data_IF_710671876579
#
_entry.id   IF_710671876579
#
_cell.length_a   1.000
_cell.length_b   1.000
_cell.length_c   1.000
_cell.angle_alpha   90.00
_cell.angle_beta   90.00
_cell.angle_gamma   90.00
#
_symmetry.space_group_name_H-M   'P 1'
#
loop_
_entity.id
_entity.type
_entity.pdbx_description
1 polymer ?
#
# COMPACT_ATOMS: atom_id res chain seq x y z
N UNK A 1 -8.59 12.23 -20.42
CA UNK A 1 -9.04 11.03 -20.81
C UNK A 1 -8.33 10.26 -21.54
N UNK A 2 -6.98 9.93 -21.45
CA UNK A 2 -6.13 9.67 -22.40
C UNK A 2 -5.13 8.19 -22.32
N UNK A 3 -5.37 7.59 -21.66
CA UNK A 3 -4.36 6.54 -20.94
C UNK A 3 -5.26 5.20 -22.11
N UNK A 4 -6.73 4.71 -22.25
CA UNK A 4 -7.33 3.60 -23.00
C UNK A 4 -7.22 4.26 -24.91
N UNK A 5 -7.09 5.34 -25.18
CA UNK A 5 -7.29 5.39 -26.54
C UNK A 5 -5.82 5.88 -27.01
N UNK A 6 -4.44 6.01 -25.57
CA UNK A 6 -3.36 5.57 -26.38
C UNK A 6 -3.04 4.22 -26.90
N UNK A 7 -1.99 4.02 -27.78
CA UNK A 7 -1.61 2.72 -28.23
C UNK A 7 -0.39 1.98 -27.72
N UNK A 8 0.52 2.82 -27.06
CA UNK A 8 1.82 2.82 -25.69
C UNK A 8 1.02 2.66 -24.23
N UNK A 9 0.08 3.22 -23.70
CA UNK A 9 -0.30 3.52 -22.59
C UNK A 9 -1.31 2.68 -22.16
N UNK A 10 -2.20 2.22 -23.13
CA UNK A 10 -3.58 1.37 -23.07
C UNK A 10 -2.56 -0.03 -22.40
N UNK A 11 -1.83 -1.08 -23.05
CA UNK A 11 -1.24 -1.89 -21.88
C UNK A 11 -1.59 -1.73 -20.35
N UNK A 12 -0.80 -0.63 -20.01
CA UNK A 12 -0.46 -0.08 -18.22
C UNK A 12 -1.41 0.53 -17.95
N UNK A 13 -2.46 0.34 -18.26
CA UNK A 13 -3.79 1.44 -17.93
C UNK A 13 -4.07 1.22 -16.64
N UNK A 14 -4.30 -0.26 -16.26
CA UNK A 14 -4.87 -1.31 -15.28
C UNK A 14 -3.64 -1.12 -14.10
N UNK A 15 -2.34 -0.66 -14.14
CA UNK A 15 -1.18 -0.32 -13.43
C UNK A 15 -1.43 1.37 -12.83
N UNK A 16 -1.17 1.91 -13.90
CA UNK A 16 -1.38 3.29 -13.37
C UNK A 16 -2.91 3.55 -12.44
N UNK A 17 -4.11 3.25 -12.90
CA UNK A 17 -5.29 3.16 -12.40
C UNK A 17 -5.02 3.03 -10.94
N UNK A 18 -4.07 1.75 -10.73
CA UNK A 18 -3.89 1.20 -9.22
C UNK A 18 -3.15 1.86 -8.39
N UNK A 19 -2.10 2.45 -9.22
CA UNK A 19 -1.39 3.41 -8.84
C UNK A 19 -1.63 4.60 -7.70
N UNK A 20 -2.71 5.20 -8.96
CA UNK A 20 -3.25 6.66 -8.43
C UNK A 20 -4.64 6.27 -7.67
N UNK A 21 -4.96 5.31 -7.44
CA UNK A 21 -5.93 5.28 -6.24
C UNK A 21 -5.19 5.10 -4.57
N UNK A 22 -4.12 3.90 -4.64
CA UNK A 22 -2.96 4.53 -3.60
C UNK A 22 -2.98 5.51 -2.97
N UNK A 23 -2.52 6.17 -4.55
CA UNK A 23 -2.03 7.65 -3.68
C UNK A 23 -2.67 8.62 -3.31
N UNK A 24 -4.19 8.42 -3.91
CA UNK A 24 -5.33 9.31 -3.53
C UNK A 24 -5.47 8.76 -2.36
N UNK A 25 -5.36 7.31 -1.71
CA UNK A 25 -5.88 6.83 -0.21
C UNK A 25 -5.06 7.31 0.26
N UNK A 26 -3.43 7.04 0.44
CA UNK A 26 -2.43 7.54 0.85
C UNK A 26 -2.35 9.22 1.14
N UNK A 27 -2.35 10.24 0.59
CA UNK A 27 -2.92 11.37 0.97
C UNK A 27 -3.95 11.87 1.40
N UNK A 28 -5.41 11.04 2.04
CA UNK A 28 -6.11 11.61 2.76
C UNK A 28 -5.79 11.02 3.62
N UNK A 29 -5.13 9.82 3.53
CA UNK A 29 -4.79 8.98 4.99
C UNK A 29 -3.75 9.96 5.90
N UNK A 30 -2.87 10.61 5.19
CA UNK A 30 -1.58 11.02 5.66
C UNK A 30 -1.73 12.34 6.58
N UNK A 31 -3.42 12.67 6.49
CA UNK A 31 -3.46 13.78 7.29
C UNK A 31 -3.91 13.27 8.54
N UNK A 32 -4.68 12.28 8.79
CA UNK A 32 -5.54 11.96 9.89
C UNK A 32 -4.83 10.75 10.77
N UNK A 33 -4.95 10.96 11.90
CA UNK A 33 -4.40 9.15 12.64
C UNK A 33 -5.17 8.00 12.45
N UNK A 34 -6.76 8.57 12.47
CA UNK A 34 -7.99 7.61 12.12
C UNK A 34 -8.93 8.70 11.62
N UNK A 35 -9.93 7.93 11.29
CA UNK A 35 -10.84 8.24 9.86
C UNK A 35 -12.49 7.31 9.63
N UNK A 36 -13.32 7.84 10.14
CA UNK A 36 -14.55 7.06 9.23
C UNK A 36 -14.36 6.47 8.19
N UNK A 37 -15.41 4.79 7.97
CA UNK A 37 -15.29 4.90 6.29
C UNK A 37 -16.34 5.48 6.12
N UNK A 38 -17.43 6.07 6.73
CA UNK A 38 -18.20 6.63 6.08
C UNK A 38 -17.78 8.12 5.67
N UNK A 39 -17.09 8.77 6.42
CA UNK A 39 -16.20 9.80 6.16
C UNK A 39 -15.41 9.71 4.48
N UNK A 40 -14.66 8.63 4.65
CA UNK A 40 -13.71 8.67 3.37
C UNK A 40 -14.86 8.47 2.58
N UNK A 41 -16.01 7.27 2.44
CA UNK A 41 -16.97 6.76 1.46
C UNK A 41 -17.52 8.50 0.63
N UNK A 42 -17.73 9.52 1.62
CA UNK A 42 -18.37 10.31 1.10
C UNK A 42 -17.23 11.45 0.67
N UNK A 43 -16.04 11.62 0.64
CA UNK A 43 -15.05 12.51 -0.20
C UNK A 43 -14.93 12.04 -1.06
N UNK A 44 -14.86 10.41 -1.01
CA UNK A 44 -14.49 9.83 -2.43
C UNK A 44 -15.85 9.67 -2.88
N UNK A 45 -17.12 9.89 -2.89
CA UNK A 45 -18.35 9.72 -3.43
C UNK A 45 -18.73 8.31 -3.73
N UNK A 46 -18.11 7.55 -3.24
CA UNK A 46 -18.27 5.15 -3.40
C UNK A 46 -18.97 5.15 -1.95
N UNK A 47 -19.65 4.21 -2.17
CA UNK A 47 -20.15 3.22 -0.63
C UNK A 47 -19.18 2.53 -0.35
N UNK A 48 -19.48 2.76 1.11
CA UNK A 48 -18.72 2.25 2.08
C UNK A 48 -17.69 0.50 2.03
N UNK A 49 -19.34 -0.07 1.49
CA UNK A 49 -18.58 -1.64 1.04
C UNK A 49 -17.56 -2.12 0.15
N UNK A 50 -17.84 -0.58 -0.91
CA UNK A 50 -16.63 -0.67 -2.14
C UNK A 50 -15.26 -0.15 -1.30
N UNK A 51 -15.19 1.05 -0.06
CA UNK A 51 -13.95 1.34 0.25
C UNK A 51 -13.88 0.14 0.83
N UNK A 52 -13.94 -0.92 1.74
CA UNK A 52 -13.34 -1.98 2.49
C UNK A 52 -13.42 -3.05 1.90
N UNK A 53 -13.57 -3.28 0.59
CA UNK A 53 -13.16 -4.65 -0.24
C UNK A 53 -11.94 -3.15 -1.09
N UNK A 54 -11.89 -2.49 -1.85
CA UNK A 54 -10.18 -1.92 -1.99
C UNK A 54 -9.51 -1.88 -1.02
N UNK A 55 -9.97 -1.31 -0.29
CA UNK A 55 -8.49 -0.80 1.12
C UNK A 55 -7.58 -2.47 1.60
N UNK A 56 -8.63 -3.50 1.83
CA UNK A 56 -8.37 -4.61 2.32
C UNK A 56 -7.81 -4.83 1.01
N UNK A 57 -7.74 -5.07 -0.40
CA UNK A 57 -6.58 -5.25 -1.43
C UNK A 57 -5.30 -4.61 -1.02
N UNK A 58 -5.57 -3.78 -0.94
CA UNK A 58 -4.28 -2.60 -0.67
C UNK A 58 -3.43 -3.17 0.43
N UNK A 59 -4.12 -3.25 1.72
CA UNK A 59 -3.46 -3.78 3.02
C UNK A 59 -2.68 -4.78 2.76
N UNK A 60 -3.38 -5.86 2.43
CA UNK A 60 -3.11 -7.74 1.98
C UNK A 60 -1.76 -7.30 1.42
N UNK A 61 -1.87 -6.83 -0.08
CA UNK A 61 -0.62 -6.40 -0.52
C UNK A 61 0.66 -5.52 0.21
N UNK A 62 0.67 -5.16 1.02
CA UNK A 62 1.61 -3.95 1.93
C UNK A 62 1.62 -2.81 1.13
N UNK A 63 0.65 -2.20 0.28
CA UNK A 63 0.63 -1.30 -0.31
C UNK A 63 0.20 0.62 0.52
N UNK A 64 -0.76 0.13 1.76
CA UNK A 64 -1.13 1.00 2.51
C UNK A 64 -0.92 0.55 3.96
N UNK A 65 -0.19 1.55 4.67
CA UNK A 65 -0.27 1.31 6.22
C UNK A 65 -1.27 1.59 6.88
N UNK A 66 -2.32 0.99 6.52
CA UNK A 66 -3.72 1.12 7.41
C UNK A 66 -4.05 -0.72 8.10
N UNK A 67 -4.92 -0.08 8.99
CA UNK A 67 -5.52 -1.33 9.65
C UNK A 67 -7.42 -0.04 9.37
N UNK A 68 -7.99 -1.63 9.24
CA UNK A 68 -9.67 -1.30 9.11
C UNK A 68 -9.93 -2.14 10.24
N UNK A 69 -10.53 -1.37 11.57
CA UNK A 69 -11.46 -1.74 12.39
C UNK A 69 -13.10 -1.83 11.97
N UNK A 70 -14.05 -3.25 11.65
CA UNK A 70 -14.77 -3.11 10.42
C UNK A 70 -16.40 -2.77 11.89
N UNK A 71 -15.73 -3.13 13.35
CA UNK A 71 -16.61 -2.86 13.92
C UNK A 71 -17.41 -1.75 14.62
N UNK A 72 -15.76 -0.73 14.62
CA UNK A 72 -16.28 0.59 15.31
C UNK A 72 -16.29 1.62 13.59
N UNK A 73 -16.19 1.23 12.65
CA UNK A 73 -16.10 1.99 11.32
C UNK A 73 -14.84 2.94 11.07
N UNK A 74 -14.27 2.34 11.37
CA UNK A 74 -12.81 3.36 11.99
C UNK A 74 -11.77 2.42 10.87
N UNK A 75 -11.10 3.44 10.20
CA UNK A 75 -9.38 3.24 9.45
C UNK A 75 -8.32 3.70 10.43
N UNK A 76 -7.86 2.89 10.79
CA UNK A 76 -6.42 3.42 11.72
C UNK A 76 -4.92 3.40 10.99
N UNK A 77 -4.41 4.38 10.90
CA UNK A 77 -3.19 5.12 9.96
C UNK A 77 -1.82 4.76 10.80
N UNK A 78 -0.60 3.69 10.84
CA UNK A 78 0.25 3.43 11.20
C UNK A 78 1.42 4.06 10.45
N UNK A 79 1.63 5.13 11.40
CA UNK A 79 3.22 5.62 10.82
C UNK A 79 4.22 5.02 11.35
N UNK A 80 4.98 4.40 10.56
CA UNK A 80 6.26 3.69 11.10
C UNK A 80 7.42 5.39 10.95
N UNK A 81 8.06 5.16 11.95
CA UNK A 81 8.80 6.37 12.81
C UNK A 81 9.86 6.18 11.49
N UNK A 82 10.66 7.41 10.75
CA UNK A 82 11.76 7.31 10.05
C UNK A 82 12.85 6.54 10.09
N UNK A 83 12.90 5.89 12.05
CA UNK A 83 13.94 5.28 12.27
C UNK A 83 13.67 4.11 12.17
N UNK A 84 12.44 3.59 12.42
CA UNK A 84 12.16 2.47 12.47
C UNK A 84 11.97 2.08 10.63
N UNK A 85 11.30 2.59 9.81
CA UNK A 85 11.49 2.31 8.84
C UNK A 85 12.96 1.98 8.00
N UNK A 86 14.08 2.67 8.30
CA UNK A 86 15.39 2.63 7.69
C UNK A 86 15.98 1.49 8.74
N UNK A 87 15.80 1.39 9.90
CA UNK A 87 16.06 -0.57 10.61
C UNK A 87 15.94 -1.53 9.66
N UNK A 88 14.11 -1.43 9.86
CA UNK A 88 13.51 -2.56 9.07
C UNK A 88 14.06 -3.15 7.38
N UNK A 89 14.02 -1.79 6.58
CA UNK A 89 15.30 -1.70 5.57
C UNK A 89 16.48 -2.71 5.62
N UNK A 90 17.13 -1.97 6.42
CA UNK A 90 18.29 -2.63 6.49
C UNK A 90 18.58 -4.04 6.96
N UNK A 91 17.76 -4.01 7.80
CA UNK A 91 17.73 -5.91 8.00
C UNK A 91 17.15 -6.64 6.69
N UNK A 92 16.02 -6.23 6.20
CA UNK A 92 15.45 -7.28 5.06
C UNK A 92 16.56 -7.36 3.99
N UNK A 93 17.53 -6.21 3.74
CA UNK A 93 18.83 -6.07 2.85
C UNK A 93 19.91 -6.85 3.37
N UNK A 94 20.43 -6.88 4.30
CA UNK A 94 21.22 -7.57 5.10
C UNK A 94 20.94 -9.08 4.90
N UNK A 95 19.52 -9.59 5.14
CA UNK A 95 18.94 -11.05 5.43
C UNK A 95 19.12 -11.54 4.13
N UNK A 96 19.17 -10.89 2.46
CA UNK A 96 19.30 -11.19 0.96
C UNK A 96 20.93 -11.86 0.66
N UNK A 97 21.72 -10.34 1.33
CA UNK A 97 23.36 -10.45 1.29
C UNK A 97 23.60 -11.86 1.81
N UNK A 98 23.05 -12.23 3.52
CA UNK A 98 23.43 -13.46 4.05
C UNK A 98 23.22 -14.52 3.29
N UNK A 99 21.73 -14.38 2.77
CA UNK A 99 21.15 -15.79 2.30
C UNK A 99 22.28 -16.15 0.98
N UNK A 100 22.29 -15.25 -0.02
CA UNK A 100 23.38 -15.31 -0.92
C UNK A 100 25.21 -15.69 -0.72
N UNK A 101 25.43 -15.22 0.08
CA UNK A 101 26.84 -15.68 0.52
C UNK A 101 26.59 -17.09 1.02
N UNK A 102 25.89 -17.49 1.95
CA UNK A 102 25.49 -18.83 2.52
C UNK A 102 25.11 -19.81 0.81
N UNK A 103 24.49 -19.53 -0.01
CA UNK A 103 24.34 -20.31 -1.45
C UNK A 103 25.76 -20.27 -2.18
N UNK A 104 26.57 -19.27 -1.90
CA UNK A 104 28.27 -19.20 -2.71
C UNK A 104 28.86 -20.18 -1.95
N UNK A 105 28.86 -20.17 -0.46
CA UNK A 105 29.78 -21.10 0.17
C UNK A 105 29.22 -22.66 -0.03
N UNK A 106 27.98 -22.65 0.45
CA UNK A 106 27.58 -24.28 0.02
C UNK A 106 28.03 -24.84 -1.76
N UNK A 107 28.41 -24.27 -2.78
CA UNK A 107 28.81 -24.37 -3.65
C UNK A 107 30.42 -24.39 -4.18
N UNK A 108 30.73 -23.50 -3.30
CA UNK A 108 32.21 -23.23 -3.14
C UNK A 108 33.49 -24.37 -2.28
N UNK A 109 32.77 -25.03 -1.35
CA UNK A 109 32.97 -25.91 -0.64
C UNK A 109 31.36 -27.28 -0.21
#
# INVERSE_FOLDING_TARGET
>A
MYLIPSRILSPHTQFYVREMRVLAYSQLLQSYRSVSIASLSAAFGVTPSFIDADLSRFIISGRLNCTIDKVSGIVETHRPDRKNALYEQVVKQGDVVLNEIQKLSKVLY
#
